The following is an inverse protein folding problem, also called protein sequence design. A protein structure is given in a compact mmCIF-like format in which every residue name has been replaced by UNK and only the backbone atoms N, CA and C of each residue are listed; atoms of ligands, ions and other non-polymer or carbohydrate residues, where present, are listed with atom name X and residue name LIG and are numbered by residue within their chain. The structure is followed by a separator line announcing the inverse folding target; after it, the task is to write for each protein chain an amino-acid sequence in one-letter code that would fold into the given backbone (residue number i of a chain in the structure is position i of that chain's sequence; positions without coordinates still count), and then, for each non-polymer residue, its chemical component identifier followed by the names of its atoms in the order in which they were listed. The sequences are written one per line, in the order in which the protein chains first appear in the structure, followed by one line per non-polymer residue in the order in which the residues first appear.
data_IF_640224022315
#
_entry.id   IF_640224022315
#
_cell.length_a   1.000
_cell.length_b   1.000
_cell.length_c   1.000
_cell.angle_alpha   90.00
_cell.angle_beta   90.00
_cell.angle_gamma   90.00
#
_symmetry.space_group_name_H-M   'P 1'
#
loop_
_entity.id
_entity.type
_entity.pdbx_description
1 polymer ?
#
# COMPACT_ATOMS: atom_id res chain seq x y z
N UNK A 1 26.08 -10.26 -12.41
CA UNK A 1 25.64 -10.97 -11.14
C UNK A 1 24.77 -11.97 -11.09
N UNK A 2 24.16 -12.17 -12.38
CA UNK A 2 23.24 -13.35 -12.18
C UNK A 2 24.21 -14.87 -11.96
N UNK A 3 25.40 -14.59 -12.82
CA UNK A 3 25.94 -16.03 -12.55
C UNK A 3 27.13 -16.05 -11.55
N UNK A 4 27.00 -14.88 -10.41
CA UNK A 4 27.31 -15.25 -9.15
C UNK A 4 25.95 -15.13 -8.15
N UNK A 5 24.47 -15.21 -8.33
CA UNK A 5 24.16 -15.69 -7.68
C UNK A 5 23.23 -16.95 -8.09
N UNK A 6 24.02 -17.63 -9.28
CA UNK A 6 23.65 -19.03 -9.81
C UNK A 6 24.78 -20.00 -8.27
N UNK A 7 25.72 -19.57 -8.08
CA UNK A 7 26.47 -20.15 -7.52
C UNK A 7 26.60 -20.38 -5.87
N UNK A 8 25.19 -19.60 -5.40
CA UNK A 8 25.02 -19.16 -4.03
C UNK A 8 24.07 -19.75 -4.03
N UNK A 9 23.48 -21.17 -4.09
CA UNK A 9 22.36 -21.31 -3.57
C UNK A 9 21.76 -21.41 -2.23
N UNK A 10 22.51 -21.26 -1.40
CA UNK A 10 22.17 -21.27 -0.10
C UNK A 10 21.58 -19.86 0.83
N UNK A 11 21.99 -18.89 -0.34
CA UNK A 11 22.01 -17.62 0.45
C UNK A 11 20.41 -17.29 1.27
N UNK A 12 20.49 -16.94 2.40
CA UNK A 12 19.67 -16.68 3.46
C UNK A 12 18.95 -14.78 3.48
N UNK A 13 19.59 -14.10 2.86
CA UNK A 13 19.58 -12.73 2.95
C UNK A 13 20.08 -11.59 1.26
N UNK A 14 19.62 -11.29 0.60
CA UNK A 14 20.16 -10.39 -0.33
C UNK A 14 19.70 -9.14 -0.25
N UNK A 15 20.91 -8.36 0.18
CA UNK A 15 20.51 -6.78 -0.19
C UNK A 15 21.43 -6.39 -0.83
N UNK A 16 20.66 -5.34 -1.86
CA UNK A 16 21.25 -4.56 -3.16
C UNK A 16 20.55 -3.33 -2.95
N UNK A 17 21.59 -2.46 -2.30
CA UNK A 17 21.31 -1.02 -2.47
C UNK A 17 22.13 -0.36 -3.27
N UNK A 18 21.51 0.16 -4.67
CA UNK A 18 22.34 0.74 -5.43
C UNK A 18 22.47 2.09 -5.37
N UNK A 19 23.10 2.63 -5.22
CA UNK A 19 23.92 5.00 -4.89
C UNK A 19 24.49 4.98 -6.38
N UNK A 20 25.06 3.90 -6.87
CA UNK A 20 25.63 4.55 -8.22
C UNK A 20 26.06 3.82 -9.52
N UNK A 21 25.97 2.42 -9.22
CA UNK A 21 26.32 1.68 -10.77
C UNK A 21 25.35 0.74 -10.80
N UNK A 22 24.67 1.49 -12.71
CA UNK A 22 23.69 0.98 -13.81
C UNK A 22 24.51 -0.60 -13.86
N UNK A 23 23.62 -1.69 -13.64
CA UNK A 23 24.17 -2.57 -13.66
C UNK A 23 23.61 -3.06 -15.47
N UNK A 24 25.16 -2.73 -16.01
CA UNK A 24 25.27 -2.69 -17.72
C UNK A 24 25.49 -3.74 -18.22
N UNK A 25 24.55 -4.89 -17.61
CA UNK A 25 24.48 -6.52 -17.78
C UNK A 25 23.21 -7.69 -18.20
N UNK A 26 22.39 -6.61 -18.90
CA UNK A 26 21.93 -7.69 -19.37
C UNK A 26 22.49 -8.60 -20.42
N UNK A 27 21.88 -9.72 -19.72
CA UNK A 27 22.59 -11.06 -20.78
C UNK A 27 21.56 -11.07 -21.98
N UNK A 28 22.82 -11.35 -23.22
CA UNK A 28 22.31 -11.66 -24.71
C UNK A 28 21.18 -12.35 -24.28
N UNK A 29 20.44 -13.02 -23.71
CA UNK A 29 19.36 -13.85 -23.71
C UNK A 29 19.06 -13.80 -22.48
N UNK A 30 17.71 -12.95 -21.75
CA UNK A 30 17.35 -13.02 -20.60
C UNK A 30 16.92 -14.36 -20.04
N UNK A 31 17.07 -14.91 -18.67
CA UNK A 31 17.12 -16.04 -18.59
C UNK A 31 15.46 -16.50 -18.06
N UNK A 32 14.90 -16.85 -18.12
CA UNK A 32 13.77 -17.45 -17.85
C UNK A 32 12.93 -16.68 -16.33
N UNK A 33 11.75 -16.98 -16.35
CA UNK A 33 11.43 -16.11 -15.05
C UNK A 33 11.75 -16.81 -13.69
N UNK A 34 11.85 -16.83 -13.00
CA UNK A 34 11.96 -17.56 -11.70
C UNK A 34 12.64 -18.78 -11.68
N UNK A 35 14.00 -18.58 -12.52
CA UNK A 35 14.67 -19.38 -13.15
C UNK A 35 15.68 -19.75 -12.43
N UNK A 36 16.42 -18.97 -11.42
CA UNK A 36 17.45 -18.62 -10.13
C UNK A 36 16.77 -19.20 -8.46
N UNK A 37 17.07 -20.37 -8.72
CA UNK A 37 16.16 -21.05 -6.99
C UNK A 37 16.54 -20.63 -5.91
N UNK A 38 16.38 -20.35 -5.01
CA UNK A 38 16.79 -19.74 -3.37
C UNK A 38 15.78 -19.76 -2.31
N UNK A 39 15.62 -21.17 -2.28
CA UNK A 39 14.59 -22.34 -1.39
C UNK A 39 15.04 -21.87 -0.22
N UNK A 40 16.03 -20.78 0.62
CA UNK A 40 16.26 -20.50 2.20
C UNK A 40 16.21 -19.24 2.00
N UNK A 41 16.30 -18.51 0.89
CA UNK A 41 15.78 -16.81 1.18
C UNK A 41 14.44 -16.72 2.22
N UNK A 42 15.43 -15.81 2.84
CA UNK A 42 14.63 -15.51 4.63
C UNK A 42 14.21 -13.81 4.09
N UNK A 43 15.26 -13.04 3.02
CA UNK A 43 15.07 -11.75 3.15
C UNK A 43 15.38 -11.08 1.91
N UNK A 44 14.45 -10.20 0.86
CA UNK A 44 15.07 -9.91 -0.24
C UNK A 44 14.37 -8.29 -0.35
N UNK A 45 15.90 -7.46 -0.32
CA UNK A 45 15.82 -6.26 -0.28
C UNK A 45 16.76 -5.77 -1.79
N UNK A 46 16.07 -4.80 -2.42
CA UNK A 46 16.02 -4.34 -3.61
C UNK A 46 15.76 -2.90 -3.54
N UNK A 47 16.98 -1.88 -3.51
CA UNK A 47 16.60 -0.59 -3.25
C UNK A 47 17.74 0.11 -4.03
N UNK A 48 16.90 1.53 -5.20
CA UNK A 48 17.79 1.48 -6.71
C UNK A 48 17.52 1.64 -7.82
N UNK A 49 17.53 1.44 -8.82
CA UNK A 49 16.48 1.63 -10.28
C UNK A 49 15.04 0.38 -9.86
N UNK A 50 14.33 1.20 -9.79
CA UNK A 50 12.96 -0.11 -10.05
C UNK A 50 13.03 -0.47 -11.41
N UNK A 51 13.38 -0.50 -12.38
CA UNK A 51 13.69 -1.58 -13.59
C UNK A 51 14.41 -2.61 -13.11
N UNK A 52 15.67 -2.15 -13.00
CA UNK A 52 16.86 -3.11 -12.29
C UNK A 52 16.10 -4.10 -11.43
N UNK A 53 15.75 -3.48 -10.24
CA UNK A 53 14.76 -4.21 -9.05
C UNK A 53 13.99 -5.32 -9.89
N UNK A 54 12.97 -4.96 -10.61
CA UNK A 54 11.96 -5.88 -10.96
C UNK A 54 12.87 -6.86 -12.29
N UNK A 55 13.49 -6.51 -12.76
CA UNK A 55 14.36 -7.36 -13.95
C UNK A 55 15.15 -8.69 -12.66
N UNK A 56 15.47 -8.01 -11.85
CA UNK A 56 16.20 -9.23 -10.48
C UNK A 56 15.18 -9.91 -10.23
N UNK A 57 14.41 -9.35 -9.42
CA UNK A 57 12.60 -10.07 -8.67
C UNK A 57 12.10 -11.04 -9.57
N UNK A 58 12.14 -10.86 -11.58
CA UNK A 58 11.73 -11.53 -12.17
C UNK A 58 12.48 -12.94 -12.46
N UNK A 59 13.83 -12.95 -11.71
CA UNK A 59 14.59 -14.17 -11.94
C UNK A 59 14.42 -15.11 -10.82
N UNK A 60 14.49 -14.38 -9.57
CA UNK A 60 14.86 -15.14 -8.64
C UNK A 60 13.58 -15.67 -8.20
N UNK A 61 13.35 -17.49 -7.77
CA UNK A 61 12.51 -18.18 -6.83
C UNK A 61 12.82 -18.29 -5.86
N UNK A 62 12.39 -17.36 -5.21
CA UNK A 62 12.50 -17.31 -3.16
C UNK A 62 11.04 -17.86 -3.35
N UNK A 63 10.94 -18.33 -1.30
CA UNK A 63 9.62 -18.52 -0.83
C UNK A 63 8.50 -17.35 -0.76
N UNK A 64 7.34 -17.66 -0.77
CA UNK A 64 6.53 -16.68 -0.41
C UNK A 64 6.26 -15.52 0.58
N UNK A 65 7.10 -16.83 1.78
CA UNK A 65 7.14 -16.24 3.10
C UNK A 65 8.58 -15.18 2.83
N UNK A 66 9.47 -14.89 2.39
CA UNK A 66 10.64 -14.08 2.50
C UNK A 66 10.52 -12.87 2.70
N UNK A 67 10.70 -11.78 3.60
CA UNK A 67 10.31 -10.62 3.50
C UNK A 67 10.75 -10.22 2.77
N UNK A 68 10.24 -9.02 1.40
CA UNK A 68 10.54 -8.78 0.43
C UNK A 68 10.36 -7.11 0.20
N UNK A 69 10.98 -6.23 0.26
CA UNK A 69 11.33 -5.10 0.10
C UNK A 69 11.90 -4.54 -1.42
N UNK A 70 10.92 -4.01 -2.39
CA UNK A 70 11.13 -3.71 -3.49
C UNK A 70 10.88 -2.28 -3.57
N UNK A 71 12.19 -1.31 -3.47
CA UNK A 71 11.96 -0.04 -3.68
C UNK A 71 12.56 1.01 -4.38
N UNK A 72 12.17 1.59 -4.97
CA UNK A 72 12.86 3.05 -5.81
C UNK A 72 13.42 3.72 -5.26
N UNK A 73 14.59 4.29 -5.66
CA UNK A 73 15.36 5.72 -5.49
C UNK A 73 15.39 6.41 -6.31
N UNK A 74 14.61 7.24 -6.59
CA UNK A 74 14.04 8.12 -8.26
C UNK A 74 15.01 9.43 -7.56
N UNK A 75 15.29 9.99 -6.93
CA UNK A 75 16.32 11.06 -6.40
C UNK A 75 18.16 10.26 -7.52
N UNK A 76 18.05 9.30 -7.09
CA UNK A 76 19.34 8.52 -7.73
C UNK A 76 19.23 8.19 -9.31
N UNK A 77 17.96 7.88 -9.74
CA UNK A 77 18.31 6.73 -10.81
C UNK A 77 16.77 7.72 -11.38
N UNK A 78 17.23 9.14 -12.39
CA UNK A 78 16.05 8.78 -13.75
C UNK A 78 15.56 7.83 -14.74
N UNK A 79 16.40 6.70 -14.59
CA UNK A 79 16.01 5.56 -15.37
C UNK A 79 14.78 4.70 -15.43
N UNK A 80 13.67 5.33 -15.17
CA UNK A 80 12.20 4.89 -15.69
C UNK A 80 12.01 5.63 -16.98
N UNK A 81 12.09 4.88 -17.52
CA UNK A 81 11.27 4.57 -19.25
C UNK A 81 10.01 4.08 -18.97
N UNK A 82 9.11 5.27 -19.43
CA UNK A 82 7.54 5.19 -18.92
C UNK A 82 7.32 4.16 -20.21
N UNK A 83 8.45 3.86 -21.20
CA UNK A 83 7.76 3.89 -22.51
C UNK A 83 7.86 2.41 -22.56
N UNK A 84 8.73 1.67 -21.62
CA UNK A 84 8.52 0.33 -21.53
C UNK A 84 7.32 -0.69 -21.06
N UNK A 85 6.09 -0.65 -21.77
CA UNK A 85 5.26 -1.71 -21.44
C UNK A 85 5.28 -2.74 -20.62
N UNK A 86 6.31 -3.44 -21.66
CA UNK A 86 6.46 -5.12 -21.78
C UNK A 86 7.00 -5.28 -20.06
N UNK A 87 7.76 -4.24 -19.42
CA UNK A 87 8.42 -4.23 -18.09
C UNK A 87 6.89 -4.34 -17.25
N UNK A 88 5.90 -3.72 -17.31
CA UNK A 88 4.93 -3.78 -16.60
C UNK A 88 4.38 -4.59 -16.84
N UNK A 89 3.83 -5.58 -17.93
CA UNK A 89 3.18 -6.41 -17.79
C UNK A 89 4.30 -7.82 -17.22
N UNK A 90 5.33 -7.75 -17.39
CA UNK A 90 6.44 -8.97 -16.85
C UNK A 90 6.44 -8.62 -15.26
N UNK A 91 6.06 -7.23 -14.73
CA UNK A 91 6.72 -7.38 -13.42
C UNK A 91 5.08 -8.16 -13.01
N UNK A 92 3.45 -7.56 -13.48
CA UNK A 92 2.42 -7.92 -13.11
C UNK A 92 2.06 -9.53 -12.71
N UNK A 93 3.03 -10.10 -13.73
CA UNK A 93 2.86 -11.17 -13.82
C UNK A 93 4.32 -12.31 -12.97
N UNK A 94 5.20 -11.64 -12.70
CA UNK A 94 6.17 -12.18 -11.85
C UNK A 94 5.43 -11.81 -10.23
N UNK A 95 5.14 -11.41 -10.12
CA UNK A 95 4.28 -11.03 -8.54
C UNK A 95 3.13 -11.57 -8.85
N UNK A 96 2.10 -12.06 -9.16
CA UNK A 96 0.87 -13.08 -9.24
C UNK A 96 1.46 -14.54 -9.03
N UNK A 97 2.75 -14.59 -10.04
CA UNK A 97 3.20 -15.77 -10.28
C UNK A 97 4.01 -16.14 -8.64
N UNK A 98 4.50 -15.68 -7.93
CA UNK A 98 5.22 -15.39 -6.81
C UNK A 98 3.93 -15.79 -5.57
N UNK A 99 2.63 -14.75 -5.58
CA UNK A 99 1.76 -15.03 -5.07
C UNK A 99 1.05 -16.18 -5.21
N UNK A 100 0.88 -17.22 -5.86
CA UNK A 100 -0.11 -17.57 -6.84
C UNK A 100 -0.59 -18.77 -5.59
N UNK A 101 -0.03 -19.27 -4.91
CA UNK A 101 -0.03 -20.10 -3.37
C UNK A 101 -0.94 -19.70 -2.65
N UNK A 102 -0.44 -18.55 -2.03
CA UNK A 102 -0.86 -18.12 -1.06
C UNK A 102 -2.58 -17.34 -1.58
N UNK A 103 -2.65 -16.62 -2.87
CA UNK A 103 -3.71 -16.32 -3.72
C UNK A 103 -5.15 -17.58 -3.80
N UNK A 104 -4.28 -18.54 -4.30
CA UNK A 104 -5.08 -20.11 -4.13
C UNK A 104 -5.71 -20.35 -2.77
N UNK A 105 -4.98 -19.95 -1.93
CA UNK A 105 -5.71 -20.36 -0.27
C UNK A 105 -6.27 -19.16 0.30
N UNK A 106 -6.95 -18.13 -0.51
CA UNK A 106 -7.46 -16.78 -0.26
C UNK A 106 -6.58 -16.11 1.23
N UNK A 107 -5.40 -16.14 1.03
CA UNK A 107 -4.53 -15.35 1.83
C UNK A 107 -4.36 -13.96 1.28
N UNK A 108 -4.53 -13.48 2.30
CA UNK A 108 -4.55 -11.81 2.47
C UNK A 108 -4.00 -11.02 3.35
N UNK A 109 -3.50 -9.40 2.95
CA UNK A 109 -3.43 -8.98 4.40
C UNK A 109 -4.58 -7.95 4.95
N UNK A 110 -5.10 -8.22 5.79
CA UNK A 110 -6.38 -7.35 6.20
C UNK A 110 -6.34 -5.81 6.53
N UNK A 111 -4.72 -5.24 6.80
CA UNK A 111 -4.57 -4.16 6.91
C UNK A 111 -3.36 -3.68 6.31
N UNK A 112 -3.29 -3.38 4.90
CA UNK A 112 -1.82 -3.05 4.07
C UNK A 112 -2.14 -1.25 4.44
N UNK A 113 -1.24 -0.72 4.03
CA UNK A 113 -1.01 0.70 4.04
C UNK A 113 -0.58 1.09 2.58
N UNK A 114 -1.23 2.41 1.94
CA UNK A 114 -0.79 3.09 0.33
C UNK A 114 -0.43 4.25 0.94
N UNK A 115 1.04 4.59 0.97
CA UNK A 115 1.37 5.79 1.06
C UNK A 115 1.87 6.27 0.14
N UNK A 116 2.00 7.69 -0.79
CA UNK A 116 2.89 8.01 -1.68
C UNK A 116 3.82 8.83 -0.85
N UNK A 117 4.38 9.58 -1.48
CA UNK A 117 5.79 10.30 -2.06
C UNK A 117 5.64 11.36 -3.20
N UNK A 118 6.43 12.55 -3.17
CA UNK A 118 6.28 13.63 -4.22
C UNK A 118 6.98 12.16 -5.50
N UNK A 119 7.91 11.28 -4.60
CA UNK A 119 8.64 10.65 -6.00
C UNK A 119 8.34 9.27 -6.22
N UNK A 120 7.33 8.76 -5.25
CA UNK A 120 7.32 7.09 -5.30
C UNK A 120 5.69 6.46 -5.11
N UNK A 121 5.31 5.61 -5.15
CA UNK A 121 4.05 5.41 -4.10
C UNK A 121 4.64 4.12 -3.46
N UNK A 122 3.96 3.52 -2.57
CA UNK A 122 4.80 2.66 -2.37
C UNK A 122 3.40 1.49 -1.24
N UNK A 123 2.88 0.34 -1.69
CA UNK A 123 2.51 -0.46 -0.77
C UNK A 123 3.30 -1.44 0.19
N UNK A 124 2.54 -0.84 1.84
CA UNK A 124 3.43 -2.17 2.34
C UNK A 124 2.28 -2.55 3.33
N UNK A 125 2.55 -3.81 3.49
CA UNK A 125 2.04 -4.79 4.50
C UNK A 125 2.80 -5.33 5.63
N UNK A 126 2.17 -6.12 7.02
CA UNK A 126 2.54 -6.94 7.79
C UNK A 126 1.26 -8.06 8.30
N UNK A 127 1.90 -9.54 8.85
CA UNK A 127 0.59 -10.15 8.87
C UNK A 127 0.18 -10.25 10.55
N UNK A 128 0.61 -9.42 11.16
CA UNK A 128 0.01 -8.81 12.30
C UNK A 128 -1.39 -8.55 12.54
N UNK A 129 -1.69 -7.99 11.03
CA UNK A 129 -3.34 -7.95 10.35
C UNK A 129 -3.61 -8.61 9.17
N UNK A 130 -2.80 -10.13 9.17
CA UNK A 130 -3.48 -11.26 8.07
C UNK A 130 -4.72 -12.21 8.34
N UNK A 131 -5.41 -12.81 7.20
CA UNK A 131 -6.49 -13.22 7.57
C UNK A 131 -6.55 -14.06 6.87
N UNK A 132 -6.96 -15.11 6.95
CA UNK A 132 -7.40 -16.20 6.04
C UNK A 132 -8.76 -16.71 6.03
N UNK A 133 -9.88 -16.03 5.26
CA UNK A 133 -10.93 -16.96 4.88
C UNK A 133 -11.22 -18.13 4.32
N UNK A 134 -11.26 -19.21 4.96
CA UNK A 134 -11.75 -20.59 4.54
C UNK A 134 -12.60 -21.32 5.92
N UNK A 135 -14.04 -21.18 5.65
CA UNK A 135 -14.84 -22.37 6.08
C UNK A 135 -14.81 -23.12 6.97
N UNK A 136 -15.69 -23.23 8.19
CA UNK A 136 -15.65 -23.98 8.91
C UNK A 136 -14.53 -24.73 9.54
N UNK A 137 -14.63 -24.58 10.70
CA UNK A 137 -14.07 -25.40 12.11
C UNK A 137 -13.00 -26.63 12.18
N UNK A 138 -11.77 -25.72 12.55
CA UNK A 138 -10.82 -26.49 13.36
C UNK A 138 -9.78 -25.16 13.56
N UNK A 139 -9.85 -25.37 14.54
CA UNK A 139 -8.29 -24.51 15.76
C UNK A 139 -7.60 -24.90 15.37
N UNK A 140 -6.48 -24.19 14.51
CA UNK A 140 -5.19 -24.06 13.80
C UNK A 140 -4.80 -22.73 13.46
N UNK A 141 -3.71 -22.08 14.17
CA UNK A 141 -3.26 -20.53 13.56
C UNK A 141 -2.06 -20.91 12.98
N UNK A 142 -2.24 -21.67 11.80
CA UNK A 142 -0.82 -22.11 11.22
C UNK A 142 -1.23 -21.31 9.87
N UNK A 143 -1.77 -20.75 9.63
CA UNK A 143 -1.72 -19.41 7.91
C UNK A 143 -1.02 -18.33 8.06
N UNK A 144 0.25 -17.95 9.00
CA UNK A 144 0.77 -16.74 8.81
C UNK A 144 1.89 -17.24 8.23
N UNK A 145 1.77 -18.23 7.48
CA UNK A 145 3.01 -18.84 6.85
C UNK A 145 2.82 -18.18 5.62
N UNK A 146 2.14 -17.98 4.99
CA UNK A 146 1.73 -17.91 3.25
C UNK A 146 1.94 -16.41 2.65
N UNK A 147 2.20 -15.80 3.36
CA UNK A 147 2.61 -14.42 3.20
C UNK A 147 4.05 -14.06 3.62
N UNK A 148 4.85 -12.46 3.26
CA UNK A 148 5.71 -12.35 4.22
C UNK A 148 5.19 -11.85 4.82
N UNK A 149 6.38 -11.85 6.37
CA UNK A 149 5.87 -11.25 7.32
C UNK A 149 6.30 -9.66 7.46
N UNK A 150 7.11 -9.14 6.50
CA UNK A 150 7.03 -7.78 5.35
C UNK A 150 6.82 -7.68 3.98
N UNK A 151 6.17 -6.91 3.79
CA UNK A 151 6.51 -6.41 2.09
C UNK A 151 6.10 -4.83 2.66
N UNK A 152 7.26 -4.83 1.57
CA UNK A 152 7.30 -3.16 1.06
C UNK A 152 7.26 -3.28 -0.71
N UNK A 153 6.67 -2.82 -1.08
CA UNK A 153 6.62 -2.25 -2.65
C UNK A 153 6.57 -1.37 -3.21
N UNK A 154 7.26 -0.54 -3.59
CA UNK A 154 7.63 0.54 -4.43
C UNK A 154 7.39 0.88 -6.18
N UNK A 155 6.52 1.97 -6.51
CA UNK A 155 6.84 2.16 -8.06
C UNK A 155 7.06 3.82 -8.22
N UNK A 156 7.57 3.97 -9.12
CA UNK A 156 8.79 5.70 -9.52
C UNK A 156 6.91 5.93 -9.37
N UNK A 157 6.89 7.31 -9.27
CA UNK A 157 6.30 8.70 -9.60
C UNK A 157 6.50 8.67 -11.14
N UNK A 158 5.14 8.93 -12.13
CA UNK A 158 5.34 9.64 -13.46
C UNK A 158 4.23 10.51 -13.38
N UNK A 159 3.92 11.45 -14.20
CA UNK A 159 3.18 12.87 -14.08
C UNK A 159 2.34 12.26 -15.52
N UNK A 160 2.39 11.32 -15.90
CA UNK A 160 1.98 10.39 -17.50
C UNK A 160 0.48 9.64 -16.68
N UNK A 161 -0.80 9.58 -16.69
CA UNK A 161 -1.77 9.11 -15.85
C UNK A 161 -1.67 7.64 -16.36
N UNK A 162 -1.30 7.52 -17.80
CA UNK A 162 -1.64 6.27 -17.86
C UNK A 162 -0.59 5.23 -17.52
N UNK A 163 1.01 5.36 -17.80
CA UNK A 163 1.84 4.85 -16.92
C UNK A 163 1.61 4.53 -15.55
N UNK A 164 1.11 6.11 -15.03
CA UNK A 164 0.73 5.45 -13.66
C UNK A 164 0.17 4.63 -12.95
N UNK A 165 -1.40 4.83 -13.60
CA UNK A 165 -2.19 3.64 -13.79
C UNK A 165 -1.63 2.10 -14.00
N UNK A 166 -0.87 1.55 -14.96
CA UNK A 166 -0.23 0.78 -15.43
C UNK A 166 0.91 0.23 -13.95
N UNK A 167 1.43 1.15 -13.46
CA UNK A 167 2.27 0.85 -12.19
C UNK A 167 1.39 0.40 -11.46
N UNK A 168 0.53 1.23 -10.84
CA UNK A 168 -0.03 0.73 -9.41
C UNK A 168 -0.57 -0.39 -9.81
N UNK A 169 -1.21 -0.45 -11.05
CA UNK A 169 -2.18 -1.97 -11.87
C UNK A 169 -1.59 -3.30 -11.19
N UNK A 170 0.40 -3.01 -11.06
CA UNK A 170 1.17 -4.08 -10.56
C UNK A 170 0.94 -4.99 -9.31
N UNK A 171 0.49 -4.27 -8.37
CA UNK A 171 0.46 -4.22 -6.74
C UNK A 171 -0.99 -3.99 -6.60
N UNK A 172 -1.40 -2.81 -7.04
CA UNK A 172 -3.17 -3.04 -6.75
C UNK A 172 -3.92 -3.38 -6.39
N UNK A 173 -4.02 -4.27 -7.74
CA UNK A 173 -5.01 -5.45 -8.14
C UNK A 173 -4.80 -6.93 -7.87
N UNK A 174 -3.52 -6.78 -7.00
CA UNK A 174 -3.63 -8.73 -6.18
C UNK A 174 -4.55 -8.58 -4.98
N UNK A 175 -5.41 -9.62 -5.58
CA UNK A 175 -5.94 -9.93 -4.29
C UNK A 175 -5.75 -10.02 -2.91
N UNK A 176 -4.21 -9.89 -2.60
CA UNK A 176 -3.86 -10.56 -0.99
C UNK A 176 -3.68 -8.40 -0.29
N UNK A 177 -4.04 -7.82 -1.50
CA UNK A 177 -3.88 -6.45 -0.88
C UNK A 177 -6.18 -6.21 -1.12
N UNK A 178 -6.38 -6.61 -2.05
CA UNK A 178 -7.90 -6.02 -1.96
C UNK A 178 -8.79 -6.46 -1.32
N UNK A 179 -8.63 -7.71 -0.85
CA UNK A 179 -9.68 -8.38 0.55
C UNK A 179 -9.45 -7.84 1.33
N UNK A 180 -8.92 -6.74 1.41
CA UNK A 180 -8.58 -6.24 2.89
C UNK A 180 -9.49 -5.61 3.52
N UNK A 181 -10.35 -5.73 4.98
CA UNK A 181 -10.62 -4.71 5.56
C UNK A 181 -10.48 -3.46 6.31
N UNK A 182 -9.12 -3.28 6.54
CA UNK A 182 -8.95 -2.28 7.31
C UNK A 182 -7.82 -1.68 6.28
N UNK A 183 -7.79 -0.07 5.44
CA UNK A 183 -7.28 0.43 4.40
C UNK A 183 -6.33 1.80 5.21
N UNK A 184 -4.91 1.75 5.50
CA UNK A 184 -4.14 3.33 6.00
C UNK A 184 -3.81 3.85 4.34
N UNK A 185 -4.99 4.51 4.03
CA UNK A 185 -4.35 5.55 2.73
C UNK A 185 -3.89 6.99 3.14
N UNK A 186 -2.75 7.27 2.10
CA UNK A 186 -2.39 8.80 2.37
C UNK A 186 -3.58 9.61 1.29
N UNK A 187 -4.16 10.63 1.80
CA UNK A 187 -5.15 11.50 1.23
C UNK A 187 -4.66 12.03 -0.09
N UNK A 188 -3.58 12.30 -0.52
CA UNK A 188 -2.42 12.58 -1.66
C UNK A 188 -3.14 11.89 -2.69
N UNK A 189 -3.45 10.54 -2.44
CA UNK A 189 -3.48 9.53 -3.74
C UNK A 189 -4.80 9.74 -4.38
N UNK A 190 -5.93 10.24 -3.20
CA UNK A 190 -7.25 10.78 -3.65
C UNK A 190 -7.73 11.26 -5.09
N UNK A 191 -6.72 12.72 -5.28
CA UNK A 191 -6.73 13.57 -6.13
C UNK A 191 -6.53 12.72 -8.11
N UNK A 192 -5.72 11.78 -7.46
CA UNK A 192 -4.61 11.29 -8.63
C UNK A 192 -4.95 9.70 -9.21
N UNK A 193 -5.77 8.58 -7.94
CA UNK A 193 -6.07 7.36 -7.92
C UNK A 193 -7.43 7.19 -7.55
N UNK A 194 -8.76 7.58 -7.97
CA UNK A 194 -10.05 7.09 -7.33
C UNK A 194 -9.75 5.64 -8.04
N UNK A 195 -9.92 5.15 -9.11
CA UNK A 195 -9.77 3.76 -9.62
C UNK A 195 -9.69 2.59 -8.90
N UNK A 196 -7.56 3.06 -8.72
CA UNK A 196 -7.17 1.99 -7.70
C UNK A 196 -8.32 2.22 -6.05
N UNK A 197 -8.70 2.94 -5.63
CA UNK A 197 -9.35 2.75 -4.17
C UNK A 197 -10.41 2.52 -4.65
N UNK A 198 -11.38 2.24 -5.79
CA UNK A 198 -12.65 1.60 -6.29
C UNK A 198 -12.38 -0.06 -6.13
N UNK A 199 -11.23 -0.97 -6.44
CA UNK A 199 -11.07 -1.88 -6.39
C UNK A 199 -11.08 -2.49 -4.84
N UNK A 200 -10.96 -1.92 -3.81
CA UNK A 200 -11.29 -2.31 -2.00
C UNK A 200 -12.33 -2.29 -1.34
N UNK A 201 -12.94 -3.03 -1.97
CA UNK A 201 -14.49 -3.09 -1.96
C UNK A 201 -14.69 -3.90 -0.97
N UNK A 202 -13.87 -4.64 0.23
CA UNK A 202 -13.69 -5.20 1.27
C UNK A 202 -13.48 -4.29 2.23
N UNK A 203 -13.39 -3.06 2.47
CA UNK A 203 -12.92 -2.07 2.94
C UNK A 203 -14.10 -1.78 3.78
N UNK A 204 -13.99 -1.35 5.37
CA UNK A 204 -14.72 -1.43 6.31
C UNK A 204 -14.16 -0.53 7.23
N UNK A 205 -12.67 -0.44 7.23
CA UNK A 205 -12.18 0.69 8.44
C UNK A 205 -11.06 1.33 7.24
N UNK A 206 -10.59 2.91 7.09
CA UNK A 206 -9.95 3.48 6.28
C UNK A 206 -9.54 4.57 7.44
N UNK A 207 -8.17 4.22 7.11
CA UNK A 207 -7.11 5.16 8.13
C UNK A 207 -6.28 6.10 7.40
N UNK A 208 -6.87 7.23 7.58
CA UNK A 208 -5.90 8.30 6.46
C UNK A 208 -5.12 9.50 7.56
N UNK A 209 -3.98 8.97 6.53
CA UNK A 209 -2.89 9.32 7.51
C UNK A 209 -1.74 9.73 6.35
N UNK A 210 -1.09 11.19 6.97
CA UNK A 210 -0.65 12.21 5.68
C UNK A 210 0.89 12.20 6.24
N UNK A 211 1.83 12.46 5.89
CA UNK A 211 2.91 12.26 5.89
C UNK A 211 3.33 13.68 5.18
N UNK A 212 2.75 14.15 4.79
CA UNK A 212 3.22 15.55 4.06
C UNK A 212 1.93 16.36 4.65
N UNK A 213 2.13 17.84 4.45
CA UNK A 213 1.04 18.61 4.66
C UNK A 213 -0.09 18.62 4.00
N UNK A 214 -0.46 17.89 3.02
CA UNK A 214 -2.08 17.47 2.42
C UNK A 214 -2.83 18.12 2.83
N UNK A 215 -3.64 18.53 2.57
CA UNK A 215 -4.61 19.65 3.22
C UNK A 215 -5.62 18.59 2.17
N UNK A 216 -6.57 18.29 3.04
CA UNK A 216 -7.63 17.87 2.82
C UNK A 216 -8.66 18.54 2.32
N UNK A 217 -8.71 18.38 0.74
CA UNK A 217 -10.01 19.19 0.11
C UNK A 217 -11.27 19.07 0.13
N UNK A 218 -12.14 19.48 0.17
CA UNK A 218 -13.32 19.29 0.06
C UNK A 218 -13.93 18.44 -0.76
N UNK A 219 -13.60 18.24 -1.68
CA UNK A 219 -14.48 17.86 -3.10
C UNK A 219 -13.71 16.19 -3.08
N UNK A 220 -11.77 15.73 -2.22
CA UNK A 220 -11.62 14.70 -2.50
C UNK A 220 -12.58 13.65 -1.57
N UNK A 221 -12.98 14.24 -0.23
CA UNK A 221 -13.76 13.38 0.55
C UNK A 221 -15.26 13.05 -0.15
N UNK A 222 -15.42 13.87 -0.41
CA UNK A 222 -17.00 13.60 -0.49
C UNK A 222 -17.52 12.68 -2.05
N UNK A 223 -16.16 12.54 -3.18
CA UNK A 223 -16.50 11.82 -3.96
C UNK A 223 -15.49 10.35 -3.83
N UNK A 224 -14.90 10.76 -3.41
CA UNK A 224 -14.08 9.54 -3.08
C UNK A 224 -14.76 8.30 -1.45
N UNK A 225 -15.46 9.14 -1.10
CA UNK A 225 -16.19 8.69 0.58
C UNK A 225 -17.08 7.45 -0.40
N UNK A 226 -17.78 7.94 -1.31
CA UNK A 226 -18.52 6.67 -2.03
C UNK A 226 -18.04 6.07 -2.40
N UNK A 227 -16.92 5.57 -2.89
CA UNK A 227 -15.90 4.41 -3.20
C UNK A 227 -16.03 3.15 -1.59
N UNK A 228 -16.59 3.69 -0.48
CA UNK A 228 -16.05 2.66 -0.10
C UNK A 228 -17.97 2.65 0.78
N UNK A 229 -18.20 1.80 0.15
CA UNK A 229 -20.06 1.91 0.73
C UNK A 229 -20.61 1.25 1.54
N UNK A 230 -19.03 0.28 2.30
CA UNK A 230 -19.51 -0.48 3.61
C UNK A 230 -18.99 0.71 4.68
N UNK A 231 -18.70 1.36 4.76
CA UNK A 231 -17.45 1.96 5.54
C UNK A 231 -17.73 2.54 7.17
N UNK A 232 -17.54 1.49 7.85
CA UNK A 232 -17.99 1.76 9.13
C UNK A 232 -17.12 2.30 10.05
N UNK A 233 -15.71 2.31 10.31
CA UNK A 233 -14.82 2.98 10.89
C UNK A 233 -13.74 4.62 9.78
N UNK A 234 -13.96 5.44 10.10
CA UNK A 234 -12.47 6.17 9.16
C UNK A 234 -12.10 6.79 10.80
N UNK A 235 -10.42 6.97 10.83
CA UNK A 235 -9.85 7.10 11.18
C UNK A 235 -8.68 8.17 10.83
N UNK A 236 -8.41 9.50 11.25
CA UNK A 236 -7.44 10.27 10.52
C UNK A 236 -6.61 10.50 12.06
N UNK A 237 -5.03 10.60 10.48
CA UNK A 237 -3.79 10.70 11.86
C UNK A 237 -3.09 11.12 11.00
N UNK A 238 -2.74 11.82 12.23
CA UNK A 238 -1.07 13.09 11.99
C UNK A 238 -2.04 13.93 10.33
N UNK A 239 -3.03 14.12 10.30
CA UNK A 239 -3.70 14.76 9.28
C UNK A 239 -4.05 16.67 10.29
N UNK A 240 -3.54 17.48 8.81
CA UNK A 240 -4.24 19.07 8.99
C UNK A 240 -5.63 19.21 8.38
N UNK A 241 -6.20 19.35 10.05
CA UNK A 241 -7.81 19.80 9.07
C UNK A 241 -8.26 21.14 9.48
N UNK A 242 -8.46 22.05 8.29
CA UNK A 242 -8.64 23.16 8.65
C UNK A 242 -9.86 23.59 9.10
N UNK A 243 -10.39 24.79 9.94
CA UNK A 243 -11.43 24.94 10.33
C UNK A 243 -12.56 25.05 9.55
N UNK A 244 -12.17 24.99 8.46
CA UNK A 244 -13.47 25.56 7.30
C UNK A 244 -13.65 23.90 6.46
N UNK A 245 -12.65 22.75 6.43
CA UNK A 245 -12.76 21.52 6.13
C UNK A 245 -13.66 20.44 6.98
N UNK A 246 -13.07 21.12 8.46
CA UNK A 246 -13.59 20.07 9.61
C UNK A 246 -15.21 19.49 9.42
N UNK A 247 -15.46 20.82 9.50
CA UNK A 247 -17.11 20.82 9.64
C UNK A 247 -17.89 20.09 7.86
N UNK A 248 -17.50 20.47 7.21
CA UNK A 248 -17.66 19.88 6.06
C UNK A 248 -17.37 18.46 5.75
N UNK A 249 -16.30 18.01 6.12
CA UNK A 249 -15.61 16.76 6.18
C UNK A 249 -17.28 15.62 7.05
N UNK A 250 -17.08 16.26 8.51
CA UNK A 250 -18.32 15.94 9.06
C UNK A 250 -19.91 15.63 8.36
N UNK A 251 -20.11 16.67 7.74
CA UNK A 251 -21.53 16.64 6.91
C UNK A 251 -21.37 15.53 5.62
N UNK A 252 -20.27 15.55 5.10
CA UNK A 252 -20.13 14.92 4.06
C UNK A 252 -19.84 12.95 4.52
N UNK A 253 -19.57 12.80 5.35
CA UNK A 253 -19.18 11.97 6.06
C UNK A 253 -20.41 11.20 6.48
N UNK A 254 -21.03 11.99 7.37
CA UNK A 254 -22.52 11.52 7.89
C UNK A 254 -23.81 11.96 6.73
N UNK A 255 -23.35 12.42 5.59
CA UNK A 255 -24.48 12.07 3.92
C UNK A 255 -24.07 10.89 3.47
N UNK A 256 -22.85 10.53 3.47
CA UNK A 256 -22.25 9.73 2.09
C UNK A 256 -22.49 7.68 3.28
N UNK A 257 -21.92 8.06 4.30
CA UNK A 257 -21.94 6.86 5.03
C UNK A 257 -22.50 6.89 5.64
N UNK A 258 -23.79 5.86 5.95
CA UNK A 258 -24.95 5.59 6.66
C UNK A 258 -24.50 4.57 7.17
N UNK A 259 -23.71 3.77 7.07
CA UNK A 259 -23.12 2.57 8.01
C UNK A 259 -21.71 2.81 9.13
N UNK A 260 -21.53 4.30 9.02
CA UNK A 260 -20.50 4.95 9.82
C UNK A 260 -21.20 4.73 10.96
N UNK A 261 -20.47 3.80 11.77
CA UNK A 261 -20.29 3.90 13.15
C UNK A 261 -18.77 4.10 14.48
N UNK A 262 -17.91 4.87 13.84
CA UNK A 262 -17.10 5.44 14.53
C UNK A 262 -15.98 6.22 13.77
N UNK A 263 -15.63 7.19 14.41
CA UNK A 263 -14.79 8.51 13.91
C UNK A 263 -13.84 8.44 14.92
N UNK A 264 -12.37 8.08 14.13
CA UNK A 264 -11.38 8.76 15.43
C UNK A 264 -10.36 9.90 14.45
N UNK A 265 -9.74 10.56 15.90
CA UNK A 265 -9.03 11.67 15.50
C UNK A 265 -7.56 11.18 16.41
N UNK A 266 -6.22 11.10 15.51
CA UNK A 266 -5.01 10.85 15.95
C UNK A 266 -4.00 11.81 15.98
N UNK A 267 -3.57 12.13 16.87
CA UNK A 267 -2.41 13.36 16.56
C UNK A 267 -2.60 14.69 15.22
N UNK A 268 -3.61 14.74 14.82
CA UNK A 268 -4.62 15.71 13.85
C UNK A 268 -3.87 17.35 14.44
N UNK A 269 -3.93 18.14 13.07
CA UNK A 269 -3.61 19.48 12.64
C UNK A 269 -4.97 20.36 12.69
N UNK A 270 -4.54 22.00 13.35
CA UNK A 270 -6.15 22.32 12.38
C UNK A 270 -5.12 23.77 11.92
N UNK A 271 -5.06 24.21 10.81
CA UNK A 271 -4.05 25.09 10.30
C UNK A 271 -2.99 25.29 10.51
N UNK A 272 -1.92 24.82 10.37
CA UNK A 272 -0.21 24.32 11.45
C UNK A 272 -0.49 24.24 12.85
N UNK A 273 -1.34 24.39 13.24
CA UNK A 273 -1.67 24.80 15.17
C UNK A 273 -1.89 23.14 15.80
N UNK A 274 -2.01 23.17 16.96
CA UNK A 274 -2.79 21.80 17.11
C UNK A 274 -3.86 21.80 17.21
N UNK A 275 -4.84 20.69 17.19
CA UNK A 275 -6.40 20.71 16.86
C UNK A 275 -6.81 21.38 18.15
N UNK A 276 -7.86 22.20 18.24
CA UNK A 276 -8.04 23.34 19.26
C UNK A 276 -9.18 22.25 19.48
N UNK A 277 -9.09 21.54 21.17
CA UNK A 277 -10.04 21.00 21.37
C UNK A 277 -11.60 21.19 21.44
N UNK A 278 -12.26 22.30 20.88
CA UNK A 278 -13.06 22.86 20.84
C UNK A 278 -14.44 22.05 19.36
N UNK A 279 -13.12 22.54 18.38
CA UNK A 279 -13.48 21.79 17.18
C UNK A 279 -13.39 20.84 16.68
N UNK A 280 -12.84 19.52 17.65
CA UNK A 280 -12.57 18.30 17.43
C UNK A 280 -14.21 17.95 18.63
N UNK A 281 -14.28 18.46 19.64
CA UNK A 281 -15.53 18.50 20.65
C UNK A 281 -17.26 18.65 19.50
N UNK A 282 -17.27 19.86 18.96
CA UNK A 282 -17.79 20.34 18.03
C UNK A 282 -18.20 19.14 17.02
N UNK A 283 -17.65 18.30 16.16
CA UNK A 283 -17.35 17.73 15.07
C UNK A 283 -17.75 16.29 15.64
N UNK A 284 -17.53 15.68 17.31
CA UNK A 284 -18.05 14.81 17.74
C UNK A 284 -18.88 14.65 18.18
N UNK A 285 -19.52 15.79 18.87
CA UNK A 285 -21.27 16.15 19.43
C UNK A 285 -21.75 15.22 17.99
N UNK A 286 -21.55 16.15 16.82
CA UNK A 286 -22.29 16.14 15.59
C UNK A 286 -22.77 14.29 15.01
N UNK A 287 -21.48 13.79 15.45
CA UNK A 287 -21.37 12.48 14.86
C UNK A 287 -22.07 11.54 16.14
N UNK A 288 -22.26 11.75 17.47
CA UNK A 288 -22.82 11.24 19.31
C UNK A 288 -24.24 11.61 18.56
N UNK A 289 -24.80 12.80 18.26
CA UNK A 289 -26.00 13.34 17.67
C UNK A 289 -26.79 11.99 16.22
N UNK A 290 -26.06 11.10 15.98
CA UNK A 290 -26.18 10.07 14.93
C UNK A 290 -25.75 9.18 15.28
N UNK A 291 -25.58 8.87 16.72
CA UNK A 291 -24.88 7.53 17.65
C UNK A 291 -23.85 7.08 16.86
N UNK A 292 -22.73 7.40 16.22
CA UNK A 292 -21.68 7.58 16.25
C UNK A 292 -20.43 7.11 17.10
N UNK A 293 -19.84 6.49 17.42
CA UNK A 293 -18.30 6.99 18.23
C UNK A 293 -17.71 7.72 17.68
N UNK A 294 -16.87 8.28 18.42
CA UNK A 294 -16.03 9.27 18.58
C UNK A 294 -15.08 8.89 19.65
N UNK A 295 -13.76 8.81 19.11
CA UNK A 295 -12.30 8.64 19.25
C UNK A 295 -10.92 9.91 19.63
N UNK A 296 -10.37 10.21 20.32
CA UNK A 296 -9.53 11.50 20.20
C UNK A 296 -8.15 11.14 21.40
N UNK A 297 -7.32 10.71 20.33
CA UNK A 297 -5.81 10.38 21.18
C UNK A 297 -4.69 11.70 20.46
N UNK A 298 -3.97 11.65 21.81
CA UNK A 298 -2.59 12.27 21.46
C UNK A 298 -2.94 13.86 21.00
N UNK A 299 -3.71 14.61 21.41
CA UNK A 299 -3.63 15.82 21.18
C UNK A 299 -3.23 17.23 21.99
N UNK A 300 -1.35 16.37 21.27
CA UNK A 300 -0.31 17.35 22.05
C UNK A 300 0.18 18.52 21.32
#
# INVERSE_FOLDING_TARGET
MMRLLQNIPFLETLEIKSASEQFNSLPSTPPAPRSIPFPNMRRLLLEGSWQENIVIFSWLAIPPTAHLTIGSNNDAYPDFDPSNSALFESAAEVFRAHFASALSRGAHYDEPAIAADFEMFTVSASPASATAETADHTVGTEHCDLLPAHLQLSVPWTDDPDVRQRLLNIFSTLPIFTMARTLHLDPFLWQYYPSMIAVYTNVRSLKLESSVEASLDDHGIAEQGALFPALTCVCFIGVDLSAEVLPRLVDQLLVTHSALQDVGFSGCRLGGKVLVKRSVEEAAQRFQERGITTSVTNMG
#
